data_IF_036321076654
#
_entry.id   IF_036321076654
#
_cell.length_a   1.000
_cell.length_b   1.000
_cell.length_c   1.000
_cell.angle_alpha   90.00
_cell.angle_beta   90.00
_cell.angle_gamma   90.00
#
_symmetry.space_group_name_H-M   'P 1'
#
loop_
_entity.id
_entity.type
_entity.pdbx_description
1 polymer ?
#
# COMPACT_ATOMS: atom_id res chain seq x y z
N UNK A 1 8.79 53.22 -59.79
CA UNK A 1 7.85 53.20 -58.92
C UNK A 1 6.92 51.77 -59.37
N UNK A 2 7.75 50.78 -58.68
CA UNK A 2 6.50 49.63 -58.38
C UNK A 2 7.03 48.29 -58.28
N UNK A 3 6.61 47.46 -57.05
CA UNK A 3 6.83 45.74 -57.19
C UNK A 3 7.84 45.55 -55.65
N UNK A 4 7.06 45.70 -54.77
CA UNK A 4 7.78 45.18 -53.08
C UNK A 4 6.51 44.87 -52.44
N UNK A 5 5.60 44.60 -52.71
CA UNK A 5 3.98 44.57 -51.93
C UNK A 5 3.43 43.37 -51.98
N UNK A 6 3.80 42.81 -52.53
CA UNK A 6 3.19 41.19 -52.82
C UNK A 6 3.82 39.50 -52.46
N UNK A 7 4.61 39.28 -51.40
CA UNK A 7 5.51 38.78 -51.01
C UNK A 7 5.07 37.93 -49.75
N UNK A 8 4.17 38.73 -48.84
CA UNK A 8 3.71 38.17 -47.25
C UNK A 8 2.69 37.74 -47.62
N UNK A 9 1.95 37.31 -48.55
CA UNK A 9 0.11 36.91 -48.19
C UNK A 9 0.47 35.07 -48.67
N UNK A 10 1.44 35.08 -48.85
CA UNK A 10 1.34 33.37 -48.81
C UNK A 10 1.85 32.12 -47.92
N UNK A 11 1.46 32.86 -46.93
CA UNK A 11 2.43 31.74 -45.58
C UNK A 11 1.64 31.99 -44.22
N UNK A 12 0.20 32.53 -44.25
CA UNK A 12 -1.32 32.26 -43.69
C UNK A 12 -2.21 31.56 -43.42
N UNK A 13 -2.34 30.80 -45.14
CA UNK A 13 -3.20 30.07 -45.33
C UNK A 13 -3.33 28.50 -45.46
N UNK A 14 -1.80 27.90 -45.46
CA UNK A 14 -1.55 26.60 -45.34
C UNK A 14 -1.70 25.53 -44.02
N UNK A 15 -1.85 26.19 -43.13
CA UNK A 15 -1.98 25.54 -41.93
C UNK A 15 -3.31 25.25 -41.51
N UNK A 16 -4.07 24.59 -42.66
CA UNK A 16 -5.55 23.77 -42.27
C UNK A 16 -5.66 22.31 -42.53
N UNK A 17 -5.79 21.72 -41.91
CA UNK A 17 -6.37 20.21 -42.30
C UNK A 17 -4.77 19.64 -42.21
N UNK A 18 -4.28 19.16 -41.04
CA UNK A 18 -3.48 18.18 -40.85
C UNK A 18 -3.72 17.24 -39.17
N UNK A 19 -5.32 17.28 -39.47
CA UNK A 19 -5.83 16.57 -37.42
C UNK A 19 -5.24 15.47 -37.75
N UNK A 20 -4.43 14.75 -37.89
CA UNK A 20 -3.90 13.70 -37.58
C UNK A 20 -4.50 12.82 -36.40
N UNK A 21 -6.02 12.49 -35.94
CA UNK A 21 -6.41 11.45 -35.09
C UNK A 21 -5.51 10.54 -35.15
N UNK A 22 -4.91 10.17 -34.53
CA UNK A 22 -4.15 9.17 -34.14
C UNK A 22 -4.68 8.79 -32.88
N UNK A 23 -6.03 8.02 -33.05
CA UNK A 23 -6.61 6.86 -31.81
C UNK A 23 -6.18 5.92 -32.38
N UNK A 24 -4.84 5.91 -31.25
CA UNK A 24 -4.51 4.41 -31.41
C UNK A 24 -4.13 4.43 -29.57
N UNK A 25 -5.10 4.23 -28.87
CA UNK A 25 -4.81 4.48 -27.13
C UNK A 25 -4.34 3.30 -27.17
N UNK A 26 -3.04 2.69 -26.76
CA UNK A 26 -1.97 1.46 -26.96
C UNK A 26 -2.29 1.80 -25.44
N UNK A 27 -3.61 1.37 -24.55
CA UNK A 27 -2.88 1.14 -22.82
C UNK A 27 -2.11 0.17 -22.23
N UNK A 28 -1.20 0.83 -22.47
CA UNK A 28 0.55 0.53 -22.29
C UNK A 28 -0.10 0.36 -20.48
N UNK A 29 -0.88 -0.72 -19.98
CA UNK A 29 -0.15 -1.00 -18.38
C UNK A 29 0.58 -0.14 -17.83
N UNK A 30 0.51 0.82 -17.17
CA UNK A 30 1.12 1.38 -16.00
C UNK A 30 1.84 0.53 -15.38
N UNK A 31 3.68 0.43 -14.96
CA UNK A 31 4.12 -0.38 -13.86
C UNK A 31 3.25 0.26 -12.92
N UNK A 32 2.85 -0.94 -12.17
CA UNK A 32 1.92 -0.37 -10.44
C UNK A 32 3.58 -0.32 -9.62
N UNK A 33 3.46 0.67 -9.01
CA UNK A 33 4.04 1.21 -7.94
C UNK A 33 3.59 0.25 -6.31
N UNK A 34 4.41 -0.59 -5.93
CA UNK A 34 3.81 -1.03 -4.69
C UNK A 34 4.79 -0.74 -3.64
N UNK A 35 3.99 0.42 -2.51
CA UNK A 35 4.51 0.73 -1.93
C UNK A 35 4.19 -0.37 -0.38
N UNK A 36 5.97 -0.64 0.15
CA UNK A 36 5.21 -1.56 1.40
C UNK A 36 5.59 -0.73 2.45
N UNK A 37 4.87 -0.89 3.54
CA UNK A 37 5.14 -0.25 5.02
C UNK A 37 5.16 -1.92 5.85
N UNK A 38 6.04 -1.50 6.52
CA UNK A 38 7.17 -2.40 7.85
C UNK A 38 6.40 -2.15 8.77
N UNK A 39 5.84 -3.06 9.83
CA UNK A 39 5.36 -2.54 10.88
C UNK A 39 6.57 -2.05 11.61
N UNK A 40 6.33 -1.43 12.23
CA UNK A 40 7.06 -0.27 13.42
C UNK A 40 6.84 -0.75 14.81
N UNK A 41 8.06 -0.97 15.07
CA UNK A 41 8.07 -1.53 16.88
C UNK A 41 6.71 -2.65 17.23
N UNK A 42 7.04 -3.83 17.03
CA UNK A 42 6.39 -4.77 17.64
C UNK A 42 6.22 -5.25 19.05
N UNK A 43 7.18 -4.21 19.55
CA UNK A 43 7.83 -4.75 20.69
C UNK A 43 7.16 -3.95 22.13
N UNK A 44 6.11 -4.77 22.95
CA UNK A 44 5.63 -4.33 23.75
C UNK A 44 6.70 -4.41 25.26
N UNK A 45 7.22 -3.60 25.84
CA UNK A 45 7.59 -3.69 27.67
C UNK A 45 9.15 -3.41 27.48
N UNK A 46 9.82 -2.47 27.63
CA UNK A 46 11.51 -2.14 27.92
C UNK A 46 11.19 -2.90 29.42
N UNK A 47 11.90 -3.98 29.54
CA UNK A 47 12.17 -4.63 30.87
C UNK A 47 12.42 -6.19 30.85
N UNK A 48 12.42 -6.89 29.85
CA UNK A 48 12.26 -8.56 30.04
C UNK A 48 12.26 -8.90 28.27
N UNK A 49 13.50 -10.07 27.82
CA UNK A 49 14.09 -10.65 26.98
C UNK A 49 13.55 -9.88 25.42
N UNK A 50 13.98 -9.32 24.18
CA UNK A 50 13.63 -8.83 23.41
C UNK A 50 13.60 -9.71 22.10
N UNK A 51 11.98 -9.89 22.08
CA UNK A 51 12.10 -10.72 20.71
C UNK A 51 10.88 -9.27 20.26
N UNK A 52 11.12 -9.81 17.97
CA UNK A 52 10.20 -8.85 17.74
C UNK A 52 8.60 -8.60 17.45
N UNK A 53 8.19 -9.52 19.07
CA UNK A 53 6.81 -9.05 18.53
C UNK A 53 6.73 -9.70 20.43
N UNK A 54 5.27 -8.97 20.61
CA UNK A 54 4.98 -9.61 22.37
C UNK A 54 3.48 -10.37 22.04
N UNK A 55 3.43 -11.74 22.30
CA UNK A 55 2.45 -12.17 22.25
C UNK A 55 1.95 -12.40 24.10
N UNK A 56 0.92 -11.63 24.60
CA UNK A 56 0.22 -11.83 25.77
C UNK A 56 -0.43 -12.77 25.53
N UNK A 57 -0.46 -14.18 26.08
CA UNK A 57 -1.57 -15.07 26.57
C UNK A 57 -2.10 -14.74 28.12
N UNK A 58 -3.46 -13.99 27.94
CA UNK A 58 -4.50 -13.39 28.94
C UNK A 58 -5.25 -14.45 28.62
N UNK A 59 -5.42 -15.70 29.85
CA UNK A 59 -6.30 -16.98 29.55
C UNK A 59 -5.97 -17.73 28.42
N UNK A 60 -6.71 -17.65 27.68
CA UNK A 60 -6.75 -18.74 26.24
C UNK A 60 -6.48 -17.60 25.14
N UNK A 61 -6.89 -16.50 24.77
CA UNK A 61 -6.88 -15.47 23.74
C UNK A 61 -4.92 -15.07 23.73
N UNK A 62 -4.23 -15.29 22.42
CA UNK A 62 -3.52 -14.70 21.85
C UNK A 62 -3.97 -12.93 21.35
N UNK A 63 -2.88 -12.42 21.24
CA UNK A 63 -3.02 -10.95 21.65
C UNK A 63 -1.17 -10.11 20.78
N UNK A 64 -1.33 -9.60 19.96
CA UNK A 64 -0.37 -8.99 18.91
C UNK A 64 -0.89 -7.55 18.60
N UNK A 65 -0.08 -6.64 18.89
CA UNK A 65 -0.24 -5.51 18.62
C UNK A 65 0.86 -4.94 17.35
N UNK A 66 0.58 -4.51 16.22
CA UNK A 66 1.39 -4.03 15.50
C UNK A 66 1.36 -2.58 14.85
N UNK A 67 2.69 -1.46 15.06
CA UNK A 67 2.71 0.21 14.83
C UNK A 67 2.47 0.12 13.14
N UNK A 68 2.05 1.01 12.78
CA UNK A 68 2.50 1.08 11.22
C UNK A 68 3.06 2.82 11.09
N UNK A 69 3.69 3.10 10.73
CA UNK A 69 4.60 4.75 10.17
C UNK A 69 3.61 5.14 9.38
N UNK A 70 2.91 6.28 9.53
CA UNK A 70 2.17 6.98 8.51
C UNK A 70 3.19 8.23 7.84
N UNK A 71 4.23 8.17 8.45
CA UNK A 71 4.86 9.53 8.18
C UNK A 71 5.79 9.52 6.47
N UNK A 72 5.48 10.10 5.74
CA UNK A 72 6.17 10.19 4.35
C UNK A 72 4.82 9.05 3.60
N UNK A 73 3.70 8.38 4.08
CA UNK A 73 3.08 7.74 3.04
C UNK A 73 2.04 9.04 1.99
N UNK A 74 2.25 9.21 1.10
CA UNK A 74 1.56 9.88 0.26
C UNK A 74 -0.04 9.44 -0.06
N UNK A 75 -0.88 10.76 0.31
CA UNK A 75 -2.52 10.09 -0.40
C UNK A 75 -2.21 9.34 -1.75
N UNK A 76 -3.27 9.04 -2.11
CA UNK A 76 -3.86 8.64 -3.56
C UNK A 76 -3.16 7.14 -4.27
N UNK A 77 -3.04 6.90 -3.09
CA UNK A 77 -3.05 5.02 -3.54
C UNK A 77 -4.62 4.44 -3.65
N UNK A 78 -5.00 3.60 -4.81
CA UNK A 78 -6.01 3.09 -5.09
C UNK A 78 -6.90 2.31 -3.66
N UNK A 79 -5.78 1.20 -3.09
CA UNK A 79 -5.90 0.38 -2.55
C UNK A 79 -4.89 -0.03 -1.21
N UNK A 80 -5.47 -0.47 0.34
CA UNK A 80 -4.35 -0.46 1.12
C UNK A 80 -4.47 -2.08 1.80
N UNK A 81 -3.68 -2.76 1.98
CA UNK A 81 -4.11 -4.21 1.75
C UNK A 81 -2.60 -4.80 3.06
N UNK A 82 -3.61 -5.25 4.25
CA UNK A 82 -2.39 -5.62 5.66
C UNK A 82 -2.45 -7.19 5.04
N UNK A 83 -1.24 -7.15 5.14
CA UNK A 83 -0.62 -8.77 5.01
C UNK A 83 -0.21 -9.50 6.44
N UNK A 84 -0.99 -10.53 6.72
CA UNK A 84 -0.65 -10.92 7.96
C UNK A 84 -0.22 -12.10 8.20
N UNK A 85 1.15 -12.50 8.34
CA UNK A 85 1.61 -14.04 8.20
C UNK A 85 1.52 -14.62 9.49
N UNK A 86 0.89 -15.94 9.52
CA UNK A 86 0.37 -16.27 10.85
C UNK A 86 0.51 -17.99 10.58
N UNK A 87 0.60 -18.66 11.55
CA UNK A 87 1.09 -20.50 11.71
C UNK A 87 0.17 -20.49 13.01
N UNK A 88 -0.67 -21.34 12.79
CA UNK A 88 -1.39 -22.12 13.94
C UNK A 88 -0.65 -23.38 14.13
N UNK A 89 -0.38 -23.14 15.51
CA UNK A 89 0.72 -24.47 16.05
C UNK A 89 -0.15 -25.40 16.48
N UNK A 90 -1.76 -25.30 16.73
CA UNK A 90 -2.45 -26.64 17.16
C UNK A 90 -2.44 -27.94 16.09
N UNK A 91 -2.15 -28.95 16.72
CA UNK A 91 -1.69 -30.23 16.23
C UNK A 91 -2.63 -30.77 15.63
N UNK A 92 -3.94 -30.52 15.35
CA UNK A 92 -5.46 -30.76 14.44
C UNK A 92 -6.32 -29.69 14.76
N UNK A 93 -6.15 -28.37 14.34
CA UNK A 93 -6.06 -26.61 14.15
C UNK A 93 -8.05 -26.89 14.34
N UNK A 94 -8.72 -27.05 14.75
CA UNK A 94 -10.50 -26.61 14.59
C UNK A 94 -10.39 -25.48 13.45
N UNK A 95 -11.01 -25.47 12.66
CA UNK A 95 -11.52 -23.93 11.72
C UNK A 95 -11.62 -22.70 13.07
N UNK A 96 -10.43 -21.83 12.89
CA UNK A 96 -10.64 -21.28 14.29
C UNK A 96 -10.55 -19.30 13.54
N UNK A 97 -10.54 -18.58 14.33
CA UNK A 97 -10.70 -17.01 13.82
C UNK A 97 -9.55 -15.85 14.53
N UNK A 98 -9.67 -15.28 13.61
CA UNK A 98 -8.94 -13.86 13.68
C UNK A 98 -9.43 -12.75 14.04
N UNK A 99 -9.49 -11.86 14.48
CA UNK A 99 -10.29 -10.94 14.86
C UNK A 99 -8.66 -9.70 14.40
N UNK A 100 -8.97 -8.87 13.54
CA UNK A 100 -7.95 -7.46 12.97
C UNK A 100 -8.73 -6.44 13.82
N UNK A 101 -8.60 -5.62 14.60
CA UNK A 101 -8.75 -4.42 15.08
C UNK A 101 -7.75 -3.66 14.75
N UNK A 102 -8.20 -1.90 14.60
CA UNK A 102 -7.52 -0.94 14.61
C UNK A 102 -7.50 0.26 15.23
N UNK A 103 -6.62 1.02 15.46
CA UNK A 103 -6.44 2.28 16.30
C UNK A 103 -5.27 3.08 15.62
N UNK A 104 -5.46 4.24 16.38
CA UNK A 104 -4.38 4.97 16.46
C UNK A 104 -2.95 4.89 17.72
N UNK A 105 -1.91 4.68 17.35
CA UNK A 105 -0.84 4.09 18.36
C UNK A 105 -0.05 5.65 18.51
N UNK A 106 0.94 5.71 19.24
CA UNK A 106 2.08 6.71 19.65
C UNK A 106 3.46 6.18 19.21
N UNK A 107 3.31 5.00 18.30
CA UNK A 107 4.59 4.33 17.75
C UNK A 107 5.43 3.04 18.81
N UNK A 108 4.74 3.12 19.97
CA UNK A 108 5.27 2.23 21.32
C UNK A 108 4.36 1.41 21.45
N UNK A 109 4.49 -0.35 21.46
CA UNK A 109 3.04 -0.73 22.10
C UNK A 109 3.39 -1.05 23.65
N UNK A 110 2.67 -1.04 24.17
CA UNK A 110 1.80 -0.58 25.97
C UNK A 110 0.80 -1.64 26.36
N UNK A 111 1.20 -2.62 27.30
CA UNK A 111 -0.13 -3.39 27.80
C UNK A 111 -1.35 -3.28 27.54
N UNK A 112 -1.87 -1.60 27.82
CA UNK A 112 -3.39 -1.28 27.92
C UNK A 112 -3.45 -1.18 26.22
N UNK A 113 -2.55 -1.51 25.11
CA UNK A 113 -3.23 -1.19 23.91
C UNK A 113 -3.71 -2.61 23.61
N UNK A 114 -3.59 -3.88 24.36
CA UNK A 114 -3.79 -4.95 23.88
C UNK A 114 -5.75 -5.47 24.17
N UNK A 115 -6.48 -4.24 24.16
CA UNK A 115 -7.48 -4.42 23.78
C UNK A 115 -8.04 -3.07 23.39
N UNK A 116 -7.52 -2.03 23.00
CA UNK A 116 -7.77 -1.29 22.20
C UNK A 116 -8.04 -1.94 20.71
N UNK A 117 -8.69 -0.30 19.87
CA UNK A 117 -9.50 -0.24 18.64
C UNK A 117 -10.75 -0.84 18.41
N UNK A 118 -11.09 -0.72 17.09
CA UNK A 118 -12.44 -0.69 16.47
C UNK A 118 -12.04 -2.04 16.00
N UNK A 119 -12.66 -2.85 15.77
CA UNK A 119 -12.91 -4.32 14.72
C UNK A 119 -13.24 -3.87 13.64
N UNK A 120 -11.88 -3.98 12.73
CA UNK A 120 -11.85 -3.96 11.38
C UNK A 120 -12.18 -5.40 10.69
N UNK A 121 -12.19 -6.12 10.88
CA UNK A 121 -12.46 -7.63 10.50
C UNK A 121 -12.35 -8.40 11.08
N UNK A 122 -13.19 -9.74 11.15
CA UNK A 122 -12.91 -11.32 11.25
C UNK A 122 -12.74 -12.14 10.42
N UNK A 123 -11.67 -13.00 10.58
CA UNK A 123 -11.74 -14.12 9.49
C UNK A 123 -11.46 -15.09 10.11
N UNK A 124 -12.29 -16.34 9.92
CA UNK A 124 -12.56 -17.84 10.24
C UNK A 124 -12.63 -18.71 9.13
N UNK A 125 -12.36 -19.77 9.50
CA UNK A 125 -11.98 -20.49 8.53
C UNK A 125 -10.26 -20.98 8.40
N UNK A 126 -9.68 -20.59 9.51
CA UNK A 126 -8.00 -20.50 9.46
C UNK A 126 -7.50 -21.77 9.44
N UNK A 127 -7.26 -22.79 8.60
CA UNK A 127 -6.97 -24.45 8.39
C UNK A 127 -5.55 -24.67 8.62
N UNK A 128 -5.07 -23.57 8.10
CA UNK A 128 -3.78 -23.85 7.64
C UNK A 128 -2.77 -23.81 8.43
N UNK A 129 -1.29 -24.81 8.75
CA UNK A 129 -0.52 -24.72 9.68
C UNK A 129 0.22 -23.08 9.76
N UNK A 130 0.35 -22.83 8.76
CA UNK A 130 0.64 -21.42 7.78
C UNK A 130 -0.04 -20.60 7.04
N UNK A 131 -0.37 -19.53 7.66
CA UNK A 131 -1.14 -18.45 5.99
C UNK A 131 -0.85 -17.42 5.97
N UNK A 132 -0.78 -16.80 4.87
CA UNK A 132 -1.01 -14.99 5.10
C UNK A 132 -2.55 -14.54 4.75
N UNK A 133 -2.97 -13.81 5.50
CA UNK A 133 -3.83 -12.96 5.79
C UNK A 133 -4.36 -12.11 4.65
N UNK A 134 -4.84 -11.34 3.89
CA UNK A 134 -5.15 -10.41 3.33
C UNK A 134 -6.22 -9.72 3.92
N UNK A 135 -6.27 -8.25 3.96
CA UNK A 135 -7.32 -7.61 5.15
C UNK A 135 -6.99 -5.85 4.40
N UNK A 136 -8.01 -5.67 3.50
CA UNK A 136 -8.44 -4.64 3.66
C UNK A 136 -8.75 -3.61 4.03
N UNK A 137 -7.40 -2.46 4.08
CA UNK A 137 -7.33 -1.26 5.19
C UNK A 137 -7.10 -0.21 4.55
N UNK A 138 -7.82 0.15 3.44
CA UNK A 138 -7.68 1.50 2.56
C UNK A 138 -8.64 2.62 3.46
N UNK A 139 -9.63 2.05 3.74
CA UNK A 139 -10.55 3.03 4.59
C UNK A 139 -9.79 3.72 5.75
N UNK A 140 -8.66 2.43 6.43
CA UNK A 140 -8.38 2.85 7.58
C UNK A 140 -7.05 3.97 7.90
N UNK A 141 -6.36 3.47 6.74
CA UNK A 141 -5.44 4.26 6.40
C UNK A 141 -5.16 5.78 5.46
N UNK A 142 -6.81 6.16 4.75
CA UNK A 142 -6.87 7.22 4.39
C UNK A 142 -7.34 7.77 5.65
N UNK A 143 -8.05 7.18 6.47
CA UNK A 143 -8.57 8.20 8.10
C UNK A 143 -7.31 8.55 8.66
N UNK A 144 -6.87 7.48 8.79
CA UNK A 144 -5.19 8.26 9.93
C UNK A 144 -4.81 9.19 8.87
N UNK A 145 -4.59 9.16 7.57
CA UNK A 145 -3.68 10.50 6.70
C UNK A 145 -4.20 11.63 7.11
N UNK A 146 -6.03 11.24 6.53
CA UNK A 146 -6.54 12.56 6.98
C UNK A 146 -6.99 12.82 8.21
N UNK A 147 -6.58 12.44 8.96
CA UNK A 147 -6.39 13.11 10.57
C UNK A 147 -4.58 13.55 11.09
N UNK A 148 -3.84 13.28 10.14
CA UNK A 148 -2.66 13.37 10.32
C UNK A 148 -1.87 12.64 11.46
N UNK A 149 -2.92 11.50 11.53
CA UNK A 149 -1.95 10.56 12.48
C UNK A 149 -0.68 9.85 11.95
N UNK A 150 0.35 9.74 12.94
CA UNK A 150 1.36 9.53 12.98
C UNK A 150 2.08 7.74 12.89
N UNK A 151 1.17 7.37 13.43
CA UNK A 151 0.73 5.95 13.50
C UNK A 151 -0.87 5.45 13.04
N UNK A 152 -0.61 4.19 12.94
CA UNK A 152 -1.84 3.53 12.83
C UNK A 152 -1.64 1.93 12.81
N UNK A 153 -1.97 1.56 13.96
CA UNK A 153 -1.73 0.21 14.92
C UNK A 153 -3.08 -0.68 14.44
N UNK A 154 -2.63 -1.97 14.64
CA UNK A 154 -3.34 -3.62 14.41
C UNK A 154 -3.77 -4.04 15.87
N UNK A 155 -4.39 -4.84 16.13
CA UNK A 155 -4.62 -5.46 16.98
C UNK A 155 -5.20 -6.80 16.64
N UNK A 156 -4.25 -7.96 16.72
CA UNK A 156 -4.63 -9.57 16.24
C UNK A 156 -5.20 -9.98 17.73
N UNK A 157 -6.33 -10.16 17.62
CA UNK A 157 -6.88 -10.94 18.24
C UNK A 157 -7.32 -12.87 17.93
N UNK A 158 -6.75 -13.81 18.61
CA UNK A 158 -7.13 -15.07 18.67
C UNK A 158 -8.22 -15.32 19.04
N UNK A 159 -8.81 -16.33 18.13
CA UNK A 159 -10.64 -16.79 19.38
C UNK A 159 -9.98 -17.74 20.48
N UNK A 160 -11.00 -17.76 21.17
CA UNK A 160 -10.53 -18.62 22.46
C UNK A 160 -9.75 -20.11 22.73
N UNK A 161 -10.13 -20.86 21.72
CA UNK A 161 -9.46 -22.05 21.27
C UNK A 161 -8.58 -21.67 20.41
N UNK A 162 -7.83 -20.75 19.74
CA UNK A 162 -7.02 -20.57 18.85
C UNK A 162 -5.33 -20.09 19.16
N UNK A 163 -4.48 -20.68 18.56
CA UNK A 163 -3.20 -19.98 19.34
C UNK A 163 -2.46 -19.57 17.47
N UNK A 164 -2.59 -18.35 17.31
CA UNK A 164 -1.81 -18.14 16.42
C UNK A 164 -0.42 -17.40 16.59
N UNK A 165 0.35 -17.70 15.99
CA UNK A 165 1.59 -17.11 16.27
C UNK A 165 2.07 -16.03 14.68
N UNK A 166 2.64 -14.81 14.89
CA UNK A 166 3.11 -13.86 14.17
C UNK A 166 4.47 -13.89 13.93
N UNK A 167 5.46 -13.30 12.99
CA UNK A 167 6.26 -12.78 12.62
C UNK A 167 7.69 -13.72 13.11
N UNK A 168 8.76 -12.94 13.54
CA UNK A 168 10.02 -13.67 13.91
C UNK A 168 9.93 -15.16 14.18
N UNK A 169 9.28 -15.04 15.34
CA UNK A 169 9.49 -16.22 16.42
C UNK A 169 8.93 -17.36 16.11
N UNK A 170 8.30 -17.46 14.74
CA UNK A 170 8.02 -18.84 14.30
C UNK A 170 8.60 -18.25 12.64
N UNK A 171 9.43 -17.81 12.54
CA UNK A 171 10.27 -17.80 11.39
C UNK A 171 9.33 -17.12 9.89
N UNK A 172 8.27 -16.76 10.56
CA UNK A 172 7.65 -15.76 9.62
C UNK A 172 7.86 -14.12 9.49
N UNK A 173 7.65 -13.57 8.23
CA UNK A 173 7.82 -12.02 8.28
C UNK A 173 7.04 -11.66 9.10
N UNK A 174 7.54 -9.92 9.35
CA UNK A 174 6.07 -9.22 9.91
C UNK A 174 5.33 -9.13 8.96
N UNK A 175 4.16 -8.50 9.85
CA UNK A 175 3.29 -7.99 9.04
C UNK A 175 3.55 -6.75 8.21
N UNK A 176 2.85 -6.38 7.25
CA UNK A 176 3.38 -5.12 5.76
C UNK A 176 1.81 -4.53 5.72
N UNK A 177 1.50 -3.50 4.79
CA UNK A 177 0.67 -2.56 4.45
C UNK A 177 1.34 -2.78 3.12
N UNK A 178 0.66 -3.44 2.00
CA UNK A 178 0.75 -2.78 0.72
C UNK A 178 0.25 -1.63 0.59
N UNK A 179 0.15 -0.63 -0.66
CA UNK A 179 -0.49 0.27 -1.29
C UNK A 179 -0.34 0.62 -2.66
N UNK A 180 -1.03 0.06 -3.21
CA UNK A 180 -1.05 0.24 -4.31
C UNK A 180 -1.43 1.30 -5.08
N UNK A 181 -0.26 2.03 -5.61
CA UNK A 181 -0.43 3.26 -6.14
C UNK A 181 -0.84 3.41 -7.79
N UNK A 182 -1.95 3.64 -8.38
CA UNK A 182 -2.28 4.21 -9.57
C UNK A 182 -1.32 5.32 -10.41
N UNK A 183 -0.32 5.14 -10.99
CA UNK A 183 0.56 6.37 -11.58
C UNK A 183 -0.54 7.39 -12.29
N UNK A 184 -0.10 8.57 -11.85
CA UNK A 184 -1.32 9.58 -12.34
C UNK A 184 -0.66 9.64 -13.71
N UNK A 185 -2.28 9.93 -14.67
CA UNK A 185 -2.34 9.58 -16.00
C UNK A 185 -1.22 11.34 -16.69
N UNK A 186 -1.21 12.09 -16.14
CA UNK A 186 -0.02 12.99 -16.32
C UNK A 186 1.23 12.47 -16.33
N UNK A 187 1.84 11.81 -15.76
CA UNK A 187 3.14 11.37 -15.67
C UNK A 187 3.65 10.67 -17.29
N UNK A 188 2.21 9.49 -17.85
CA UNK A 188 2.62 8.86 -19.01
C UNK A 188 2.23 10.08 -20.24
N UNK A 189 1.51 11.24 -20.12
CA UNK A 189 1.10 12.06 -20.98
C UNK A 189 2.86 12.92 -21.00
N UNK A 190 3.52 12.89 -20.14
CA UNK A 190 5.01 13.59 -20.50
C UNK A 190 5.85 12.76 -20.66
N UNK A 191 6.07 11.66 -20.53
CA UNK A 191 6.82 10.26 -21.00
C UNK A 191 6.67 10.02 -22.34
N UNK A 192 5.12 10.36 -22.96
CA UNK A 192 4.92 9.80 -23.98
C UNK A 192 5.53 11.28 -24.75
N UNK A 193 5.06 12.90 -24.56
CA UNK A 193 5.85 13.62 -24.90
C UNK A 193 7.01 13.48 -24.88
N UNK A 194 7.76 13.38 -24.21
CA UNK A 194 9.44 12.92 -24.59
C UNK A 194 9.85 12.07 -25.55
N UNK A 195 9.23 10.80 -25.33
CA UNK A 195 9.82 9.70 -26.33
C UNK A 195 9.55 10.54 -27.95
N UNK A 196 8.20 10.57 -27.95
CA UNK A 196 7.76 11.66 -29.47
C UNK A 196 8.95 12.48 -29.91
N UNK A 197 9.05 12.92 -29.08
CA UNK A 197 9.97 14.53 -29.20
C UNK A 197 11.66 14.21 -29.61
N UNK A 198 12.23 13.32 -29.05
CA UNK A 198 13.29 12.09 -29.65
C UNK A 198 13.05 11.75 -30.93
N UNK A 199 12.04 11.20 -30.90
CA UNK A 199 11.51 10.37 -32.24
C UNK A 199 12.20 11.59 -33.27
N UNK A 200 11.16 12.66 -33.15
CA UNK A 200 10.91 13.62 -34.12
C UNK A 200 12.86 14.24 -34.24
N UNK A 201 13.47 14.57 -33.05
CA UNK A 201 14.61 14.88 -33.53
C UNK A 201 16.05 14.00 -34.02
N UNK A 202 15.32 12.22 -33.88
CA UNK A 202 16.79 11.47 -34.64
C UNK A 202 16.01 11.56 -36.08
N UNK A 203 14.77 11.31 -36.28
CA UNK A 203 14.66 11.61 -37.90
C UNK A 203 14.91 13.07 -38.42
N UNK A 204 15.13 13.88 -38.08
CA UNK A 204 15.80 15.21 -38.53
C UNK A 204 17.32 15.29 -38.39
N UNK A 205 18.31 14.74 -37.72
CA UNK A 205 19.86 13.94 -37.79
C UNK A 205 19.53 13.45 -39.21
N UNK A 206 19.39 12.06 -39.07
CA UNK A 206 19.47 11.27 -40.53
C UNK A 206 18.72 12.03 -41.71
N UNK A 207 18.78 13.01 -42.04
CA UNK A 207 18.18 13.61 -43.46
C UNK A 207 18.74 14.75 -43.47
#
# INVERSE_FOLDING_TARGET
MSSIANCVRVLVQGWMFASFTVAGAFAMAAPRGDVVLDAHDITGLRGSLVLTFQAVKIGTEDRVVAHFDLNGVEPGFEAAVLRIPLANWDPEPPAGSLGVYWFYGDGVVSADEWDAGMLLREVAGIEAPVATLAVEVTSAVNEGLAQQQPYLSFVYRGGPSDRYFLGSIVNLPDSTILLDYVPEPASWAMAGVGILAVGICRRRRTR
#
